data_IF_261569924850
#
_entry.id   IF_261569924850
#
_cell.length_a   1.000
_cell.length_b   1.000
_cell.length_c   1.000
_cell.angle_alpha   90.00
_cell.angle_beta   90.00
_cell.angle_gamma   90.00
#
_symmetry.space_group_name_H-M   'P 1'
#
loop_
_entity.id
_entity.type
_entity.pdbx_description
1 polymer ?
#
# COMPACT_ATOMS: atom_id res chain seq x y z
N UNK A 1 -6.75 -7.41 6.89
CA UNK A 1 -5.63 -6.31 6.84
C UNK A 1 -6.99 -5.45 6.17
N UNK A 2 -7.07 -3.94 6.94
CA UNK A 2 -8.12 -2.98 6.17
C UNK A 2 -7.50 -2.52 4.77
N UNK A 3 -6.36 -2.01 4.41
CA UNK A 3 -6.29 -1.35 3.28
C UNK A 3 -5.87 -2.92 2.42
N UNK A 4 -5.62 -4.02 2.73
CA UNK A 4 -5.47 -5.12 1.60
C UNK A 4 -7.14 -5.44 1.09
N UNK A 5 -7.74 -5.23 2.20
CA UNK A 5 -9.45 -5.82 1.91
C UNK A 5 -10.14 -4.63 1.37
N UNK A 6 -10.09 -2.99 1.66
CA UNK A 6 -10.54 -2.45 0.87
C UNK A 6 -10.25 -2.18 -0.32
N UNK A 7 -8.86 -2.17 -0.97
CA UNK A 7 -8.18 -2.31 -2.03
C UNK A 7 -7.94 -3.45 -2.97
N UNK A 8 -8.81 -4.67 -2.60
CA UNK A 8 -8.48 -5.93 -3.05
C UNK A 8 -7.59 -5.99 -3.28
N UNK A 9 -6.26 -5.94 -2.56
CA UNK A 9 -4.98 -6.80 -2.61
C UNK A 9 -3.98 -7.52 -1.40
N UNK A 10 -3.35 -7.75 -1.92
CA UNK A 10 -2.83 -9.38 -1.26
C UNK A 10 -1.49 -9.17 -1.00
N UNK A 11 -1.32 -9.79 0.26
CA UNK A 11 0.00 -9.29 1.44
C UNK A 11 1.53 -10.67 0.39
N UNK A 12 1.93 -9.87 0.04
CA UNK A 12 3.38 -10.73 -0.74
C UNK A 12 4.94 -10.19 -0.40
N UNK A 13 5.53 -11.09 -0.42
CA UNK A 13 6.85 -10.63 0.21
C UNK A 13 7.51 -10.06 -0.97
N UNK A 14 8.00 -8.80 -1.31
CA UNK A 14 8.89 -8.30 -1.66
C UNK A 14 10.41 -8.45 -1.90
N UNK A 15 11.09 -9.10 -2.60
CA UNK A 15 12.43 -9.05 -2.57
C UNK A 15 13.56 -7.61 -3.51
N UNK A 16 13.80 -7.09 -3.06
CA UNK A 16 14.93 -6.66 -4.11
C UNK A 16 16.20 -6.42 -3.07
N UNK A 17 17.36 -5.15 -4.38
CA UNK A 17 18.68 -5.36 -4.17
C UNK A 17 19.24 -5.27 -2.33
N UNK A 18 17.60 -4.30 -1.70
CA UNK A 18 18.04 -4.22 -0.16
C UNK A 18 17.66 -5.29 0.67
N UNK A 19 16.87 -6.16 0.44
CA UNK A 19 16.34 -7.13 1.15
C UNK A 19 14.86 -7.82 0.46
N UNK A 20 14.40 -8.59 1.71
CA UNK A 20 12.66 -9.08 1.60
C UNK A 20 12.32 -8.15 2.53
N UNK A 21 11.11 -7.33 2.09
CA UNK A 21 10.08 -6.51 2.58
C UNK A 21 8.53 -7.37 2.42
N UNK A 22 7.78 -6.60 3.28
CA UNK A 22 6.53 -6.88 3.15
C UNK A 22 5.36 -5.90 2.05
N UNK A 23 4.52 -5.96 1.37
CA UNK A 23 4.12 -5.31 0.37
C UNK A 23 2.58 -6.28 0.24
N UNK A 24 1.54 -5.46 -0.32
CA UNK A 24 0.45 -5.31 -0.74
C UNK A 24 0.72 -5.28 -2.41
N UNK A 25 0.31 -6.33 -3.07
CA UNK A 25 0.56 -6.31 -4.06
C UNK A 25 -1.35 -6.30 -4.92
N UNK A 26 -1.23 -5.54 -5.65
CA UNK A 26 -2.38 -5.61 -6.74
C UNK A 26 -2.50 -6.98 -7.47
N UNK A 27 -3.27 -7.77 -7.39
CA UNK A 27 -3.17 -9.87 -7.95
C UNK A 27 -1.75 -9.21 -8.93
N UNK A 28 -1.94 -9.85 -10.02
CA UNK A 28 -0.79 -9.92 -10.79
C UNK A 28 -0.03 -8.66 -11.27
N UNK A 29 -0.48 -7.40 -11.18
CA UNK A 29 0.59 -6.33 -11.56
C UNK A 29 1.61 -5.94 -11.33
N UNK A 30 2.41 -4.99 -11.55
CA UNK A 30 3.39 -4.52 -10.87
C UNK A 30 2.97 -3.01 -10.12
N UNK A 31 1.62 -2.95 -9.62
CA UNK A 31 1.07 -1.97 -8.81
C UNK A 31 1.45 -2.46 -7.27
N UNK A 32 2.50 -1.44 -6.37
CA UNK A 32 2.83 -2.46 -4.91
C UNK A 32 2.65 -1.31 -3.79
N UNK A 33 2.10 -1.41 -2.76
CA UNK A 33 1.90 -0.33 -1.99
C UNK A 33 2.86 -1.24 -0.79
N UNK A 34 3.35 -0.51 0.36
CA UNK A 34 3.84 -0.72 1.39
C UNK A 34 4.25 -0.05 2.55
N UNK A 35 2.80 -1.00 3.13
CA UNK A 35 2.30 0.19 4.24
C UNK A 35 2.64 0.61 5.80
N UNK A 36 4.24 -1.08 5.68
CA UNK A 36 4.76 -0.53 6.84
C UNK A 36 5.89 0.37 6.55
N UNK A 37 6.44 0.29 5.82
CA UNK A 37 7.31 1.49 5.11
C UNK A 37 7.17 2.95 5.04
N UNK A 38 5.66 3.05 4.89
CA UNK A 38 4.98 4.91 4.50
C UNK A 38 4.61 4.81 5.82
N UNK A 39 4.77 4.41 7.19
CA UNK A 39 4.55 4.82 8.38
C UNK A 39 5.70 4.90 9.20
N UNK A 40 6.79 4.22 9.33
CA UNK A 40 8.03 3.96 9.31
C UNK A 40 8.71 5.08 9.01
N UNK A 41 9.06 5.32 7.58
CA UNK A 41 9.87 6.55 7.18
C UNK A 41 9.05 7.77 8.24
N UNK A 42 8.01 8.07 7.97
CA UNK A 42 7.54 9.32 8.83
C UNK A 42 7.70 9.14 10.15
N UNK A 43 7.81 7.92 10.85
CA UNK A 43 7.95 8.32 12.63
C UNK A 43 9.88 8.53 12.34
N UNK A 44 10.60 7.97 11.51
CA UNK A 44 12.10 8.24 11.61
C UNK A 44 12.27 9.92 11.54
N UNK A 45 11.63 10.65 11.00
CA UNK A 45 11.43 11.90 11.34
C UNK A 45 10.80 13.33 12.04
N UNK A 46 9.84 12.12 13.11
CA UNK A 46 9.07 12.73 13.86
C UNK A 46 7.89 13.49 13.24
N UNK A 47 7.77 12.83 12.51
CA UNK A 47 6.53 12.68 11.66
C UNK A 47 5.15 12.90 12.18
N UNK A 48 3.93 13.44 12.59
CA UNK A 48 3.00 13.07 13.40
C UNK A 48 1.61 13.23 12.50
N UNK A 49 1.98 12.50 11.03
CA UNK A 49 0.85 12.92 10.23
C UNK A 49 0.08 11.88 10.65
N UNK A 50 -1.76 11.71 10.97
CA UNK A 50 -2.56 10.86 11.28
C UNK A 50 -2.72 9.53 10.34
N UNK A 51 -2.42 8.82 11.10
CA UNK A 51 -2.64 7.50 9.76
C UNK A 51 -3.78 7.15 8.92
N UNK A 52 -4.97 7.42 9.69
CA UNK A 52 -6.00 7.93 8.67
C UNK A 52 -5.55 8.53 7.47
N UNK A 53 -4.51 9.74 7.16
CA UNK A 53 -4.08 10.64 6.48
C UNK A 53 -3.85 9.76 5.65
N UNK A 54 -2.28 8.70 5.88
CA UNK A 54 -1.72 7.99 5.20
C UNK A 54 -2.07 6.91 4.25
N UNK A 55 -3.50 6.50 4.94
CA UNK A 55 -4.44 5.14 4.44
C UNK A 55 -5.27 5.90 3.48
N UNK A 56 -6.05 6.93 3.48
CA UNK A 56 -6.67 7.58 2.57
C UNK A 56 -5.96 8.23 1.15
N UNK A 57 -4.63 8.92 1.10
CA UNK A 57 -3.45 9.16 0.52
C UNK A 57 -3.05 7.77 -0.04
N UNK A 58 -2.98 6.31 0.74
CA UNK A 58 -2.77 5.29 -0.67
C UNK A 58 -3.90 4.87 -1.56
N UNK A 59 -4.98 5.61 -0.81
CA UNK A 59 -6.19 4.89 -1.78
C UNK A 59 -6.31 5.89 -3.02
N UNK A 60 -5.82 7.02 -2.31
CA UNK A 60 -6.30 8.10 -3.67
C UNK A 60 -5.12 8.12 -4.76
N UNK A 61 -3.73 7.35 -4.47
CA UNK A 61 -2.71 7.00 -5.41
C UNK A 61 -3.27 5.91 -6.02
N UNK A 62 -3.48 4.69 -5.31
CA UNK A 62 -3.63 3.60 -5.65
C UNK A 62 -5.31 3.60 -6.99
N UNK A 63 -6.04 3.64 -6.27
CA UNK A 63 -7.13 3.60 -6.53
C UNK A 63 -7.79 3.78 -8.54
N UNK A 64 -7.27 4.83 -8.79
CA UNK A 64 -7.05 5.21 -10.07
C UNK A 64 -6.04 4.61 -10.82
N UNK A 65 -5.54 3.60 -10.89
CA UNK A 65 -4.34 2.68 -11.38
C UNK A 65 -5.39 1.11 -11.17
N UNK A 66 -6.14 0.93 -10.70
CA UNK A 66 -6.49 -0.14 -10.44
C UNK A 66 -7.64 -0.24 -11.53
N UNK A 67 -7.30 -1.31 -12.30
CA UNK A 67 -8.47 -1.74 -13.52
C UNK A 67 -10.15 -1.22 -12.98
N UNK A 68 -11.19 -0.53 -13.46
CA UNK A 68 -12.31 -0.12 -13.29
C UNK A 68 -12.80 -2.23 -12.99
N UNK A 69 -13.69 -2.09 -11.99
CA UNK A 69 -14.32 -3.78 -11.04
C UNK A 69 -15.05 -3.59 -12.39
N UNK A 70 -15.04 -4.55 -13.43
CA UNK A 70 -16.22 -4.83 -14.50
C UNK A 70 -17.68 -4.92 -13.77
N UNK A 71 -18.12 -4.42 -12.70
CA UNK A 71 -19.24 -4.57 -12.08
C UNK A 71 -19.41 -4.11 -10.58
N UNK A 72 -20.05 -2.48 -10.88
CA UNK A 72 -20.22 -1.91 -9.72
C UNK A 72 -22.30 -1.43 -9.75
#
# INVERSE_FOLDING_TARGET
>A
DLLAAGLGMDWVVYEDSQGRSRALRYRQSDEYLFPVTMISRRREVGNQTPVTVIYQKARDIIEPLLPAQPFQ
#
